data_IF_620267699319
#
_entry.id   IF_620267699319
#
_cell.length_a   1.000
_cell.length_b   1.000
_cell.length_c   1.000
_cell.angle_alpha   90.00
_cell.angle_beta   90.00
_cell.angle_gamma   90.00
#
_symmetry.space_group_name_H-M   'P 1'
#
loop_
_entity.id
_entity.type
_entity.pdbx_description
1 polymer ?
#
# COMPACT_ATOMS: atom_id res chain seq x y z
N UNK A 1 2.46 20.99 2.53
CA UNK A 1 1.50 22.28 3.44
C UNK A 1 0.19 23.05 3.19
N UNK A 2 0.65 23.87 1.90
CA UNK A 2 -0.40 24.92 1.48
C UNK A 2 -1.75 24.63 1.20
N UNK A 3 -2.38 23.22 0.16
CA UNK A 3 -2.75 23.07 0.13
C UNK A 3 -3.71 21.82 1.33
N UNK A 4 -3.01 21.56 2.35
CA UNK A 4 -3.48 21.00 3.53
C UNK A 4 -3.97 22.04 4.44
N UNK A 5 -3.20 23.01 5.15
CA UNK A 5 -3.59 24.15 5.36
C UNK A 5 -5.30 24.65 4.56
N UNK A 6 -5.64 25.11 3.73
CA UNK A 6 -6.65 25.66 2.71
C UNK A 6 -7.70 24.44 2.93
N UNK A 7 -7.46 23.18 2.90
CA UNK A 7 -8.24 22.15 3.06
C UNK A 7 -8.52 21.87 4.94
N UNK A 8 -7.98 22.83 5.64
CA UNK A 8 -8.05 22.24 7.19
C UNK A 8 -7.36 20.78 7.62
N UNK A 9 -6.56 20.39 6.97
CA UNK A 9 -5.66 19.43 7.10
C UNK A 9 -4.15 19.52 7.95
N UNK A 10 -3.60 18.83 8.71
CA UNK A 10 -2.49 19.04 9.13
C UNK A 10 -1.41 18.56 8.10
N UNK A 11 -0.52 19.87 7.93
CA UNK A 11 0.30 19.75 6.85
C UNK A 11 1.68 18.50 7.56
N UNK A 12 1.56 17.42 5.89
CA UNK A 12 2.92 16.49 6.56
C UNK A 12 3.96 16.55 6.35
N UNK A 13 4.11 17.87 5.22
CA UNK A 13 5.45 18.15 4.54
C UNK A 13 5.88 19.92 4.59
N UNK A 14 6.59 20.42 4.82
CA UNK A 14 6.97 21.85 4.78
C UNK A 14 8.39 21.76 3.37
N UNK A 15 8.05 21.91 1.75
CA UNK A 15 9.11 22.20 1.12
C UNK A 15 9.04 23.55 0.66
N UNK A 16 10.09 23.90 0.89
CA UNK A 16 10.63 25.58 0.13
C UNK A 16 11.37 25.30 -0.91
N UNK A 17 10.94 26.60 -2.06
CA UNK A 17 11.50 26.48 -3.11
C UNK A 17 11.96 28.22 -2.90
N UNK A 18 13.37 28.32 -3.21
CA UNK A 18 14.17 29.35 -2.85
C UNK A 18 14.36 30.47 -4.50
N UNK A 19 14.08 31.32 -4.21
CA UNK A 19 14.56 32.14 -5.43
C UNK A 19 16.18 32.63 -5.49
N UNK A 20 16.81 32.95 -6.68
CA UNK A 20 18.09 33.78 -6.66
C UNK A 20 19.14 32.78 -6.84
N UNK A 21 18.79 31.37 -7.06
CA UNK A 21 19.40 30.25 -7.27
C UNK A 21 20.53 29.32 -6.08
N UNK A 22 20.87 28.34 -6.37
CA UNK A 22 21.34 27.56 -5.51
C UNK A 22 22.41 28.16 -4.63
N UNK A 23 23.59 28.70 -5.29
CA UNK A 23 24.85 29.83 -4.60
C UNK A 23 24.14 30.16 -3.50
N UNK A 24 23.20 31.68 -3.78
CA UNK A 24 22.66 32.63 -2.62
C UNK A 24 22.00 31.76 -1.88
N UNK A 25 21.40 30.54 -2.06
CA UNK A 25 20.89 29.53 -0.52
C UNK A 25 21.78 29.23 0.34
N UNK A 26 22.78 28.77 -0.64
CA UNK A 26 24.00 28.17 -0.04
C UNK A 26 24.91 28.73 0.74
N UNK A 27 25.09 30.30 0.54
CA UNK A 27 25.53 31.46 1.33
C UNK A 27 24.75 31.49 2.51
N UNK A 28 23.41 31.73 1.99
CA UNK A 28 22.19 31.99 3.16
C UNK A 28 22.40 30.66 4.33
N UNK A 29 22.42 29.86 4.12
CA UNK A 29 22.14 28.22 4.71
C UNK A 29 23.38 27.78 4.38
N UNK A 30 24.94 27.81 5.06
CA UNK A 30 25.80 27.14 5.14
C UNK A 30 25.68 26.04 5.38
N UNK A 31 25.14 25.15 6.67
CA UNK A 31 24.77 24.19 7.22
C UNK A 31 23.98 23.14 6.06
N UNK A 32 23.37 23.84 5.08
CA UNK A 32 22.42 22.87 4.34
C UNK A 32 23.10 21.49 3.46
N UNK A 33 22.44 20.60 3.78
CA UNK A 33 23.31 19.28 3.17
C UNK A 33 22.22 19.02 1.65
N UNK A 34 23.20 18.94 0.61
CA UNK A 34 22.70 18.60 -0.51
C UNK A 34 22.09 16.81 -0.53
N UNK A 35 21.12 16.60 -0.95
CA UNK A 35 20.36 15.15 -0.77
C UNK A 35 19.94 14.76 -1.88
N UNK A 36 20.20 13.49 -2.54
CA UNK A 36 20.02 13.35 -4.05
C UNK A 36 20.87 13.50 -4.85
N UNK A 37 21.03 12.54 -6.06
CA UNK A 37 21.85 12.53 -7.39
C UNK A 37 21.29 13.54 -8.62
N UNK A 38 20.25 13.30 -8.50
CA UNK A 38 18.97 14.04 -9.88
C UNK A 38 18.57 15.03 -9.49
N UNK A 39 18.27 15.34 -8.29
CA UNK A 39 17.85 16.98 -8.27
C UNK A 39 18.34 17.49 -7.14
N UNK A 40 18.60 18.90 -7.28
CA UNK A 40 19.10 19.82 -6.29
C UNK A 40 18.44 20.04 -5.06
N UNK A 41 17.89 19.08 -4.18
CA UNK A 41 17.22 19.00 -2.90
C UNK A 41 18.43 19.28 -1.76
N UNK A 42 18.03 20.40 -0.91
CA UNK A 42 18.74 20.67 0.42
C UNK A 42 18.35 20.51 1.64
N UNK A 43 18.99 19.70 2.53
CA UNK A 43 18.35 19.89 3.58
C UNK A 43 19.16 20.29 4.78
N UNK A 44 17.79 21.67 5.48
CA UNK A 44 18.92 21.69 6.62
C UNK A 44 18.02 22.12 7.88
N UNK A 45 18.04 21.56 8.90
CA UNK A 45 17.18 21.57 10.52
C UNK A 45 16.13 20.65 9.85
N UNK A 46 15.83 19.70 9.21
CA UNK A 46 14.66 19.11 8.78
C UNK A 46 14.12 19.20 8.02
N UNK A 47 14.26 20.66 7.73
CA UNK A 47 13.03 21.25 6.44
C UNK A 47 13.96 21.21 4.80
N UNK A 48 13.35 20.60 3.84
CA UNK A 48 13.65 20.28 2.04
C UNK A 48 13.82 21.52 1.62
N UNK A 49 14.97 22.32 0.98
CA UNK A 49 14.94 23.53 0.04
C UNK A 49 15.23 22.96 -1.47
N UNK A 50 15.00 23.45 -2.62
CA UNK A 50 14.97 23.27 -3.55
C UNK A 50 14.94 24.89 -4.05
N UNK A 51 16.06 24.86 -5.60
CA UNK A 51 15.55 26.02 -6.13
C UNK A 51 14.45 26.25 -7.14
N UNK A 52 13.77 27.44 -7.63
CA UNK A 52 12.84 27.83 -8.19
C UNK A 52 12.70 26.51 -9.54
N UNK A 53 12.26 25.87 -10.17
CA UNK A 53 11.58 25.50 -11.62
C UNK A 53 11.46 26.80 -12.43
N UNK A 54 12.38 27.57 -13.12
CA UNK A 54 12.12 28.47 -13.80
C UNK A 54 12.34 29.79 -12.68
N UNK A 55 12.25 31.06 -13.71
CA UNK A 55 12.83 32.10 -13.01
C UNK A 55 11.47 32.52 -11.56
N UNK A 56 10.35 32.65 -12.13
CA UNK A 56 8.93 33.31 -10.96
C UNK A 56 8.97 31.94 -10.84
N UNK A 57 8.17 32.64 -9.61
CA UNK A 57 7.27 31.41 -8.51
C UNK A 57 6.30 31.19 -9.85
N UNK A 58 5.24 31.10 -10.64
CA UNK A 58 4.68 31.46 -11.28
C UNK A 58 4.80 29.95 -12.30
N UNK A 59 6.11 30.10 -12.78
CA UNK A 59 7.20 28.96 -13.93
C UNK A 59 7.13 27.16 -12.98
N UNK A 60 7.34 28.17 -11.93
CA UNK A 60 7.86 26.88 -10.49
C UNK A 60 6.40 26.06 -10.39
N UNK A 61 5.17 26.81 -10.18
CA UNK A 61 4.13 26.19 -9.86
C UNK A 61 3.66 25.19 -11.24
N UNK A 62 3.49 25.71 -12.52
CA UNK A 62 3.34 25.37 -13.79
C UNK A 62 3.99 23.77 -13.99
N UNK A 63 5.28 23.69 -13.37
CA UNK A 63 5.91 22.13 -13.20
C UNK A 63 5.84 21.41 -12.21
N UNK A 64 4.89 21.58 -11.38
CA UNK A 64 4.06 21.10 -10.62
C UNK A 64 3.55 20.14 -10.98
N UNK A 65 3.45 18.75 -10.02
CA UNK A 65 2.25 17.63 -10.95
C UNK A 65 0.74 18.15 -11.07
N UNK A 66 -0.15 18.74 -9.99
CA UNK A 66 -1.31 18.70 -10.06
C UNK A 66 -1.92 20.25 -9.83
N UNK A 67 -2.66 21.03 -10.14
CA UNK A 67 -3.31 22.02 -10.20
C UNK A 67 -3.36 22.28 -8.42
N UNK A 68 -3.88 21.16 -7.75
CA UNK A 68 -3.96 21.62 -6.18
C UNK A 68 -2.99 21.76 -5.37
N UNK A 69 -1.74 21.19 -5.96
CA UNK A 69 -0.37 21.18 -5.27
C UNK A 69 0.24 22.21 -5.95
N UNK A 70 -0.20 22.73 -6.92
CA UNK A 70 0.46 24.36 -7.21
C UNK A 70 0.09 25.23 -6.71
N UNK A 71 0.43 25.58 -5.35
CA UNK A 71 0.30 26.03 -4.76
C UNK A 71 1.75 27.15 -3.60
N UNK A 72 1.69 28.23 -3.56
CA UNK A 72 2.70 28.35 -2.44
C UNK A 72 2.63 29.66 -1.82
N UNK A 73 3.38 29.74 -0.75
CA UNK A 73 3.19 30.77 0.00
C UNK A 73 4.81 31.78 0.44
N UNK A 74 4.66 33.09 -0.09
CA UNK A 74 6.24 33.80 0.66
C UNK A 74 6.31 34.18 2.37
N UNK A 75 7.30 34.73 2.48
CA UNK A 75 7.52 34.87 3.76
C UNK A 75 6.74 36.02 4.20
N UNK A 76 6.20 36.41 3.63
CA UNK A 76 5.28 38.18 3.50
C UNK A 76 3.52 37.90 3.38
N UNK A 77 3.39 36.16 3.81
CA UNK A 77 1.88 35.90 3.03
C UNK A 77 1.56 35.72 1.81
N UNK A 78 1.96 35.97 1.05
CA UNK A 78 1.37 36.49 -0.56
C UNK A 78 1.35 34.62 -1.12
N UNK A 79 -0.01 34.58 -1.30
CA UNK A 79 -0.42 33.56 -2.08
C UNK A 79 0.05 33.44 -3.57
N UNK A 80 0.65 32.46 -3.98
CA UNK A 80 1.11 31.96 -5.55
C UNK A 80 0.54 30.73 -5.69
N UNK A 81 -0.48 30.36 -7.19
CA UNK A 81 -1.26 29.41 -7.32
C UNK A 81 -1.38 29.27 -8.52
N UNK A 82 -1.61 28.52 -8.91
CA UNK A 82 -2.31 27.58 -10.43
C UNK A 82 -3.78 28.98 -10.83
N UNK A 83 -3.79 28.93 -11.56
CA UNK A 83 -5.15 29.77 -11.94
C UNK A 83 -6.29 29.20 -11.78
N UNK A 84 -6.22 27.51 -12.06
CA UNK A 84 -7.52 26.86 -11.50
C UNK A 84 -7.46 26.08 -10.21
N UNK A 85 -6.20 26.09 -9.47
CA UNK A 85 -5.63 25.57 -8.35
C UNK A 85 -7.09 25.78 -7.03
N UNK A 86 -7.91 27.09 -7.16
CA UNK A 86 -8.79 27.28 -6.40
C UNK A 86 -10.24 26.84 -6.72
N UNK A 87 -10.13 27.08 -7.74
CA UNK A 87 -11.15 26.08 -8.57
C UNK A 87 -11.31 24.70 -8.40
N UNK A 88 -11.01 24.15 -8.74
CA UNK A 88 -10.07 22.32 -8.60
C UNK A 88 -10.34 22.22 -6.79
N UNK A 89 -9.55 23.18 -6.20
CA UNK A 89 -10.10 22.37 -4.54
C UNK A 89 -11.24 22.75 -4.53
N UNK A 90 -11.82 23.58 -4.63
CA UNK A 90 -13.30 23.60 -4.20
C UNK A 90 -14.17 22.72 -4.93
N UNK A 91 -14.36 22.46 -6.25
CA UNK A 91 -15.00 21.69 -6.65
C UNK A 91 -14.54 19.89 -6.53
N UNK A 92 -13.45 19.71 -5.64
CA UNK A 92 -12.63 18.40 -5.46
C UNK A 92 -12.05 17.49 -6.75
N UNK A 93 -11.08 18.20 -7.55
CA UNK A 93 -10.89 17.52 -8.56
C UNK A 93 -9.22 17.54 -8.59
N UNK A 94 -8.53 16.68 -9.17
CA UNK A 94 -7.17 16.65 -9.15
C UNK A 94 -7.08 16.56 -10.88
N UNK A 95 -6.16 17.47 -11.77
CA UNK A 95 -6.24 18.13 -12.72
C UNK A 95 -4.69 18.50 -12.98
N UNK A 96 -4.00 17.78 -13.87
CA UNK A 96 -2.25 18.07 -14.37
C UNK A 96 -2.01 19.69 -14.23
N UNK A 97 -1.23 20.39 -13.89
CA UNK A 97 -0.60 21.40 -13.49
C UNK A 97 -0.19 22.12 -15.06
N UNK A 98 -0.14 21.27 -15.96
CA UNK A 98 0.22 21.43 -17.40
C UNK A 98 0.04 20.20 -18.21
N UNK A 99 -0.42 20.13 -19.77
CA UNK A 99 -0.46 19.06 -20.71
C UNK A 99 0.61 18.16 -20.14
N UNK A 100 1.44 18.77 -20.75
CA UNK A 100 3.08 17.68 -20.74
C UNK A 100 3.37 17.38 -19.09
N UNK A 101 2.64 17.09 -18.59
CA UNK A 101 3.40 17.18 -17.08
C UNK A 101 3.53 15.70 -16.96
N UNK A 102 3.02 14.56 -17.16
CA UNK A 102 3.46 13.61 -17.17
C UNK A 102 4.58 13.00 -18.05
N UNK A 103 4.40 13.40 -19.15
CA UNK A 103 5.77 13.52 -19.73
C UNK A 103 7.05 13.97 -19.39
N UNK A 104 6.89 15.02 -18.57
CA UNK A 104 8.21 15.98 -18.03
C UNK A 104 8.47 14.48 -17.12
N UNK A 105 7.52 14.25 -15.90
CA UNK A 105 8.23 13.14 -15.54
C UNK A 105 6.62 11.74 -14.78
N UNK A 106 7.36 10.76 -15.57
CA UNK A 106 6.69 9.90 -15.89
C UNK A 106 6.24 9.39 -14.56
N UNK A 107 6.85 9.16 -13.21
CA UNK A 107 6.21 9.00 -11.18
C UNK A 107 4.90 9.47 -11.03
N UNK A 108 4.72 10.78 -12.17
CA UNK A 108 3.15 11.52 -11.59
C UNK A 108 2.44 10.87 -11.50
N UNK A 109 2.26 9.52 -12.73
CA UNK A 109 1.08 8.88 -12.41
C UNK A 109 0.86 8.18 -11.16
N UNK A 110 1.39 7.78 -10.83
CA UNK A 110 1.53 6.97 -9.33
C UNK A 110 1.25 8.41 -8.15
N UNK A 111 1.97 9.21 -8.08
CA UNK A 111 1.74 10.88 -7.53
C UNK A 111 -0.39 11.03 -7.26
N UNK A 112 -0.76 11.33 -9.02
CA UNK A 112 -1.46 11.28 -9.28
C UNK A 112 -2.86 10.04 -8.73
N UNK A 113 -2.66 9.09 -8.80
CA UNK A 113 -3.38 8.07 -7.63
C UNK A 113 -3.39 7.81 -6.44
N UNK A 114 -2.03 8.10 -5.73
CA UNK A 114 -2.21 8.70 -4.33
C UNK A 114 -2.66 9.70 -4.00
N UNK A 115 -2.48 10.73 -5.07
CA UNK A 115 -3.54 12.33 -4.26
C UNK A 115 -5.11 11.68 -3.84
N UNK A 116 -5.38 10.98 -5.25
CA UNK A 116 -6.73 10.49 -4.95
C UNK A 116 -6.96 9.42 -3.56
N UNK A 117 -6.09 9.14 -3.04
CA UNK A 117 -6.39 7.88 -2.04
C UNK A 117 -6.39 8.33 -0.84
N UNK A 118 -5.40 9.59 -0.93
CA UNK A 118 -5.19 10.59 0.42
C UNK A 118 -6.08 11.75 0.39
N UNK A 119 -6.74 11.99 -0.53
CA UNK A 119 -7.83 12.89 -0.81
C UNK A 119 -9.14 12.33 -1.39
N UNK A 120 -9.65 11.58 -0.49
CA UNK A 120 -11.13 11.04 -0.56
C UNK A 120 -12.74 11.63 -1.13
N UNK A 121 -12.48 13.05 -1.23
CA UNK A 121 -13.45 13.91 -1.42
C UNK A 121 -13.10 14.34 -3.08
N UNK A 122 -11.57 14.31 -3.47
CA UNK A 122 -11.28 14.22 -4.99
C UNK A 122 -11.55 13.59 -5.77
N UNK A 123 -11.67 13.86 -6.90
CA UNK A 123 -11.55 12.65 -8.15
C UNK A 123 -10.19 13.20 -9.10
N UNK A 124 -10.28 11.81 -9.96
CA UNK A 124 -9.32 12.67 -10.99
C UNK A 124 -10.34 13.29 -12.03
N UNK A 125 -9.61 14.04 -12.91
CA UNK A 125 -10.11 14.89 -13.90
C UNK A 125 -9.94 14.15 -15.37
N UNK A 126 -11.35 13.85 -16.33
CA UNK A 126 -11.35 12.91 -17.51
C UNK A 126 -10.39 13.52 -18.14
N UNK A 127 -9.43 14.60 -18.58
CA UNK A 127 -8.87 14.65 -19.30
C UNK A 127 -6.86 14.16 -18.98
N UNK A 128 -6.97 14.18 -17.62
CA UNK A 128 -5.90 13.77 -16.48
C UNK A 128 -5.88 12.33 -16.89
N UNK A 129 -6.82 11.49 -16.68
CA UNK A 129 -7.16 10.27 -16.89
C UNK A 129 -6.49 9.90 -18.59
N UNK A 130 -7.38 10.49 -19.29
CA UNK A 130 -6.57 10.46 -20.53
C UNK A 130 -5.34 10.23 -20.82
N UNK A 131 -4.84 11.42 -20.12
CA UNK A 131 -2.55 11.53 -20.41
C UNK A 131 -2.36 10.28 -19.58
N UNK A 132 -2.89 9.96 -18.83
CA UNK A 132 -2.58 8.79 -17.98
C UNK A 132 -2.61 7.36 -18.64
N UNK A 133 -3.52 7.66 -19.68
CA UNK A 133 -3.87 5.87 -20.56
C UNK A 133 -2.54 6.64 -21.93
N UNK A 134 -2.40 7.33 -22.11
CA UNK A 134 -1.42 7.79 -23.34
C UNK A 134 -0.14 7.28 -23.16
N UNK A 135 0.35 7.90 -21.53
CA UNK A 135 1.42 7.37 -21.22
C UNK A 135 1.52 5.91 -20.87
N UNK A 136 0.31 5.90 -20.20
CA UNK A 136 0.93 3.79 -19.90
C UNK A 136 0.78 2.99 -21.03
N UNK A 137 0.33 3.28 -22.35
CA UNK A 137 0.33 2.99 -23.62
C UNK A 137 1.99 3.16 -24.41
N UNK A 138 2.72 3.73 -23.44
CA UNK A 138 4.47 3.90 -23.69
C UNK A 138 5.09 2.84 -23.04
N UNK A 139 6.58 2.97 -23.15
CA UNK A 139 7.61 2.72 -22.35
C UNK A 139 7.44 3.04 -21.28
N UNK A 140 7.36 4.29 -21.28
CA UNK A 140 8.02 5.45 -20.29
C UNK A 140 7.60 4.91 -18.74
N UNK A 141 6.99 4.29 -18.31
CA UNK A 141 6.86 3.66 -16.89
C UNK A 141 8.13 2.20 -16.57
N UNK A 142 8.41 1.56 -17.82
CA UNK A 142 9.04 1.13 -17.27
C UNK A 142 10.28 1.16 -17.07
N UNK A 143 11.12 2.50 -17.47
CA UNK A 143 12.41 3.12 -17.10
C UNK A 143 12.56 4.31 -15.87
N UNK A 144 11.31 4.01 -15.04
CA UNK A 144 11.11 4.44 -13.95
C UNK A 144 12.56 3.92 -12.68
N UNK A 145 12.76 4.36 -11.70
CA UNK A 145 13.72 4.34 -10.74
C UNK A 145 12.63 3.84 -9.73
N UNK A 146 12.56 2.10 -9.26
CA UNK A 146 12.20 1.32 -8.28
C UNK A 146 11.54 2.28 -6.96
N UNK A 147 12.50 3.29 -6.78
CA UNK A 147 12.49 3.44 -5.65
C UNK A 147 11.32 4.81 -5.66
N UNK A 148 11.44 5.32 -6.39
CA UNK A 148 10.32 6.72 -6.92
C UNK A 148 8.86 5.79 -6.81
N UNK A 149 8.72 5.07 -7.87
CA UNK A 149 7.48 4.19 -7.66
C UNK A 149 7.28 3.57 -5.73
N UNK A 150 8.33 3.17 -5.49
CA UNK A 150 8.20 2.61 -3.69
C UNK A 150 7.80 3.81 -2.79
N UNK A 151 8.17 4.91 -3.33
CA UNK A 151 8.10 6.37 -2.57
C UNK A 151 6.45 6.57 -2.18
N UNK A 152 5.96 6.53 -3.62
CA UNK A 152 5.19 6.91 -3.88
C UNK A 152 4.07 5.18 -2.82
N UNK A 153 4.09 4.43 -3.40
CA UNK A 153 3.28 3.25 -2.95
C UNK A 153 3.32 3.45 -0.88
N UNK A 154 4.27 3.37 -0.57
CA UNK A 154 4.71 3.51 0.86
C UNK A 154 3.48 4.58 1.66
N UNK A 155 3.61 5.92 1.14
CA UNK A 155 2.66 6.58 1.02
C UNK A 155 1.21 6.23 0.87
N UNK A 156 0.89 5.66 0.18
CA UNK A 156 -0.66 4.95 -0.32
C UNK A 156 -1.03 3.78 0.83
N UNK A 157 0.34 3.14 1.25
CA UNK A 157 0.20 2.24 2.30
C UNK A 157 -0.80 2.99 3.50
N UNK A 158 -0.28 4.30 3.58
CA UNK A 158 -0.72 4.79 4.92
C UNK A 158 -2.58 6.07 4.75
N UNK A 159 -2.77 5.89 3.27
CA UNK A 159 -3.39 6.68 3.20
C UNK A 159 -4.86 6.69 3.25
N UNK A 160 -6.05 7.44 3.37
CA UNK A 160 -7.42 6.98 4.18
C UNK A 160 -8.22 6.41 3.24
N UNK A 161 -7.84 6.40 1.88
CA UNK A 161 -8.24 5.25 1.01
C UNK A 161 -7.44 4.53 -0.09
N UNK A 162 -6.57 3.63 0.44
CA UNK A 162 -5.82 2.98 -0.07
C UNK A 162 -6.52 2.54 -1.70
N UNK A 163 -7.24 1.46 -1.60
CA UNK A 163 -8.15 1.05 -2.83
C UNK A 163 -8.48 2.07 -4.15
N UNK A 164 -8.30 3.39 -4.06
CA UNK A 164 -8.72 4.32 -5.07
C UNK A 164 -7.26 4.75 -5.61
N UNK A 165 -6.41 4.41 -5.08
CA UNK A 165 -4.55 4.08 -6.13
C UNK A 165 -4.45 3.04 -7.15
N UNK A 166 -4.99 1.26 -6.47
CA UNK A 166 -5.38 0.55 -7.42
C UNK A 166 -6.38 1.02 -8.99
N UNK A 167 -7.67 1.35 -8.30
CA UNK A 167 -8.69 2.10 -9.56
C UNK A 167 -8.07 2.75 -10.35
N UNK A 168 -7.26 3.60 -9.72
CA UNK A 168 -7.12 4.80 -10.77
C UNK A 168 -5.82 4.39 -11.92
N UNK A 169 -4.77 3.56 -11.03
CA UNK A 169 -3.99 3.03 -12.20
C UNK A 169 -4.87 1.76 -12.82
N UNK A 170 -5.48 1.40 -12.83
CA UNK A 170 -6.28 0.71 -13.86
C UNK A 170 -7.11 1.38 -14.44
N UNK A 171 -7.97 2.07 -14.69
CA UNK A 171 -8.80 3.22 -15.24
C UNK A 171 -7.91 3.99 -16.05
N UNK A 172 -6.93 4.49 -15.74
CA UNK A 172 -5.17 5.29 -16.22
C UNK A 172 -4.67 4.10 -17.10
N UNK A 173 -4.46 2.96 -16.97
CA UNK A 173 -3.78 2.08 -18.06
C UNK A 173 -2.54 1.89 -17.62
N UNK A 174 -1.86 2.07 -16.10
CA UNK A 174 -0.89 2.07 -15.57
C UNK A 174 -0.82 1.40 -14.62
N UNK A 175 -1.13 0.00 -14.32
CA UNK A 175 -0.75 -0.81 -13.74
C UNK A 175 0.63 -1.45 -14.42
N UNK A 176 0.59 -2.24 -15.23
CA UNK A 176 1.79 -2.10 -15.70
C UNK A 176 3.38 -1.26 -15.79
N UNK A 177 4.20 -1.68 -16.05
CA UNK A 177 4.60 -2.76 -15.58
C UNK A 177 4.98 -2.92 -13.57
N UNK A 178 4.44 -2.10 -13.08
CA UNK A 178 4.68 -2.01 -11.88
C UNK A 178 3.83 -2.72 -10.74
N UNK A 179 2.68 -3.14 -11.10
CA UNK A 179 1.86 -3.85 -10.88
C UNK A 179 1.18 -5.00 -11.67
N UNK A 180 1.65 -5.51 -12.36
CA UNK A 180 1.30 -6.62 -13.39
C UNK A 180 0.26 -7.77 -12.89
N UNK A 181 1.25 -7.93 -11.54
CA UNK A 181 0.00 -9.03 -11.26
C UNK A 181 -1.18 -8.65 -10.66
N UNK A 182 -2.10 -7.36 -11.24
CA UNK A 182 -3.03 -6.76 -10.76
C UNK A 182 -3.74 -6.35 -11.92
N UNK A 183 -3.23 -6.25 -13.31
CA UNK A 183 -3.18 -5.46 -14.54
C UNK A 183 -4.62 -6.72 -15.41
N UNK A 184 -5.22 -7.53 -15.17
CA UNK A 184 -5.96 -8.21 -15.66
C UNK A 184 -7.21 -8.15 -13.70
N UNK A 185 -6.73 -7.61 -13.09
CA UNK A 185 -7.67 -8.22 -11.80
C UNK A 185 -9.29 -7.53 -11.74
N UNK A 186 -9.46 -6.37 -12.79
CA UNK A 186 -10.92 -6.23 -12.57
C UNK A 186 -11.56 -6.55 -13.34
N UNK A 187 -11.20 -7.60 -14.06
CA UNK A 187 -11.78 -8.82 -15.05
C UNK A 187 -11.91 -9.97 -14.34
N UNK A 188 -11.30 -10.44 -13.07
CA UNK A 188 -11.29 -11.94 -12.94
C UNK A 188 -12.57 -11.65 -11.77
N UNK A 189 -13.45 -12.63 -11.61
CA UNK A 189 -14.26 -12.55 -10.70
C UNK A 189 -13.56 -13.12 -9.17
N UNK A 190 -13.58 -12.30 -8.01
CA UNK A 190 -12.79 -12.59 -6.77
C UNK A 190 -13.54 -14.04 -6.16
N UNK A 191 -14.51 -14.57 -6.38
CA UNK A 191 -15.00 -15.77 -6.23
C UNK A 191 -16.01 -16.72 -6.36
N UNK A 192 -16.77 -17.46 -6.21
CA UNK A 192 -18.51 -17.54 -6.52
C UNK A 192 -19.21 -17.30 -5.89
N UNK A 193 -20.66 -16.82 -6.55
CA UNK A 193 -21.20 -16.58 -5.73
C UNK A 193 -22.41 -17.76 -4.41
N UNK A 194 -22.80 -16.89 -3.47
CA UNK A 194 -23.01 -15.79 -3.15
C UNK A 194 -22.10 -14.81 -2.32
N UNK A 195 -20.89 -15.26 -2.32
CA UNK A 195 -19.55 -14.45 -1.79
C UNK A 195 -19.13 -13.89 -2.10
N UNK A 196 -19.04 -13.82 -3.49
CA UNK A 196 -18.50 -12.45 -4.22
C UNK A 196 -19.36 -12.41 -5.68
N UNK A 197 -19.53 -11.05 -5.90
CA UNK A 197 -20.45 -10.15 -6.84
C UNK A 197 -18.98 -9.52 -7.62
N UNK A 198 -17.54 -9.52 -7.06
CA UNK A 198 -17.27 -8.39 -7.22
C UNK A 198 -15.71 -8.98 -8.32
N UNK A 199 -15.01 -8.72 -8.57
CA UNK A 199 -13.64 -8.62 -9.19
C UNK A 199 -12.72 -8.82 -8.35
N UNK A 200 -11.37 -9.45 -8.59
CA UNK A 200 -10.63 -9.69 -7.31
C UNK A 200 -9.56 -8.18 -7.18
N UNK A 201 -10.17 -7.09 -8.47
CA UNK A 201 -9.26 -5.49 -7.98
C UNK A 201 -10.17 -4.65 -7.22
N UNK A 202 -11.51 -5.28 -7.41
CA UNK A 202 -12.40 -4.07 -6.50
C UNK A 202 -12.49 -5.29 -5.19
N UNK A 203 -12.62 -6.32 -4.99
CA UNK A 203 -12.28 -7.11 -3.36
C UNK A 203 -11.22 -7.16 -2.68
N UNK A 204 -10.31 -6.57 -3.81
CA UNK A 204 -8.94 -6.10 -3.17
C UNK A 204 -8.72 -4.88 -2.32
N UNK A 205 -9.56 -3.61 -3.52
CA UNK A 205 -9.39 -2.10 -2.65
C UNK A 205 -10.53 -2.22 -1.83
N UNK A 206 -11.72 -2.77 -1.47
CA UNK A 206 -12.45 -3.00 -0.29
C UNK A 206 -11.84 -3.79 0.74
N UNK A 207 -10.98 -4.49 0.98
CA UNK A 207 -9.70 -5.48 1.97
C UNK A 207 -8.63 -4.08 2.17
N UNK A 208 -8.44 -3.24 1.42
CA UNK A 208 -7.52 -2.21 1.73
C UNK A 208 -7.62 -1.36 2.54
N UNK A 209 -8.79 -0.89 2.10
CA UNK A 209 -10.00 0.23 2.53
C UNK A 209 -10.39 -0.21 4.25
N UNK A 210 -10.89 -1.34 4.49
CA UNK A 210 -11.11 -1.73 5.55
C UNK A 210 -10.18 -1.74 6.26
N UNK A 211 -9.07 -1.96 6.09
CA UNK A 211 -7.64 -2.22 7.07
C UNK A 211 -6.96 -0.79 7.34
N UNK A 212 -7.38 0.56 6.75
CA UNK A 212 -6.68 1.43 6.44
C UNK A 212 -6.14 1.80 7.67
N UNK A 213 -5.08 3.05 7.94
CA UNK A 213 -4.59 3.39 8.95
C UNK A 213 -3.52 2.19 9.95
N UNK A 214 -3.11 1.31 9.24
CA UNK A 214 -2.14 0.31 9.38
C UNK A 214 -1.53 -0.18 8.12
N UNK A 215 -0.15 0.27 7.88
CA UNK A 215 0.05 -0.27 6.43
C UNK A 215 0.52 -1.22 5.72
N UNK A 216 0.99 -2.29 7.17
CA UNK A 216 1.27 -3.55 6.99
C UNK A 216 -0.16 -4.52 6.65
N UNK A 217 -1.26 -4.01 6.51
CA UNK A 217 -2.29 -4.57 6.68
C UNK A 217 -2.95 -4.24 5.77
N UNK A 218 -2.58 -3.31 4.99
CA UNK A 218 -3.06 -2.49 3.92
C UNK A 218 -2.08 -3.12 2.37
N UNK A 219 -1.29 -3.41 2.79
CA UNK A 219 0.12 -4.00 2.42
C UNK A 219 -0.30 -5.57 2.23
N UNK A 220 -0.87 -6.27 3.13
CA UNK A 220 -1.13 -7.55 3.01
C UNK A 220 -2.16 -7.48 2.35
N UNK A 221 -3.42 -6.82 2.59
CA UNK A 221 -4.40 -6.74 2.31
C UNK A 221 -4.14 -6.48 0.08
N UNK A 222 -3.30 -5.77 0.08
CA UNK A 222 -2.72 -5.75 -1.72
C UNK A 222 -2.42 -6.98 -1.98
N UNK A 223 -1.69 -7.90 -1.46
CA UNK A 223 -1.33 -9.27 -1.64
C UNK A 223 -1.64 -10.62 -1.81
N UNK A 224 -2.74 -10.56 -0.62
CA UNK A 224 -3.50 -12.06 -0.44
C UNK A 224 -4.11 -12.38 -1.06
N UNK A 225 -4.55 -11.84 -2.61
CA UNK A 225 -5.25 -12.66 -3.61
C UNK A 225 -4.23 -12.28 -5.10
N UNK A 226 -3.54 -11.59 -5.13
CA UNK A 226 -2.63 -11.90 -6.31
C UNK A 226 -2.44 -12.95 -6.78
N UNK A 227 -2.31 -14.47 -6.42
CA UNK A 227 -2.52 -15.60 -7.06
C UNK A 227 -3.84 -15.85 -7.61
N UNK A 228 -4.64 -15.07 -7.33
CA UNK A 228 -6.17 -15.50 -8.68
C UNK A 228 -6.08 -15.06 -9.55
N UNK A 229 -5.77 -14.19 -9.96
CA UNK A 229 -4.97 -13.64 -11.21
C UNK A 229 -4.34 -14.50 -12.60
N UNK A 230 -3.58 -15.25 -11.82
CA UNK A 230 -3.32 -16.51 -12.65
C UNK A 230 -3.50 -17.69 -13.12
N UNK A 231 -5.09 -17.77 -12.77
CA UNK A 231 -6.06 -18.63 -12.50
C UNK A 231 -6.17 -19.14 -14.06
N UNK A 232 -6.47 -19.97 -15.06
CA UNK A 232 -7.13 -20.56 -15.73
C UNK A 232 -8.68 -19.81 -16.43
N UNK A 233 -9.13 -18.89 -17.07
CA UNK A 233 -10.22 -18.72 -17.17
C UNK A 233 -11.30 -19.73 -17.16
N UNK A 234 -10.90 -21.10 -17.30
CA UNK A 234 -11.98 -22.18 -17.46
C UNK A 234 -12.32 -22.89 -16.11
N UNK A 235 -11.76 -22.30 -15.16
CA UNK A 235 -11.68 -22.39 -13.36
C UNK A 235 -12.81 -21.63 -12.74
N UNK A 236 -12.76 -20.10 -13.45
CA UNK A 236 -13.34 -19.01 -13.00
C UNK A 236 -15.13 -19.88 -12.43
N UNK A 237 -15.61 -18.99 -11.48
CA UNK A 237 -14.81 -18.38 -10.55
C UNK A 237 -14.13 -18.76 -9.00
N UNK A 238 -13.54 -20.25 -9.69
CA UNK A 238 -12.94 -21.15 -8.63
C UNK A 238 -11.00 -20.62 -8.89
N UNK A 239 -10.59 -20.30 -7.45
CA UNK A 239 -9.38 -20.25 -7.37
C UNK A 239 -7.96 -21.13 -7.04
N UNK A 240 -8.43 -22.39 -7.28
CA UNK A 240 -7.49 -23.45 -6.76
C UNK A 240 -5.95 -23.06 -6.52
N UNK A 241 -5.64 -22.95 -5.46
CA UNK A 241 -4.15 -23.24 -5.22
C UNK A 241 -3.48 -22.07 -5.43
N UNK A 242 -4.11 -20.92 -5.31
CA UNK A 242 -3.80 -19.64 -5.52
C UNK A 242 -3.00 -18.86 -4.34
N UNK A 243 -3.22 -19.33 -3.35
CA UNK A 243 -2.02 -19.28 -2.15
C UNK A 243 -0.53 -19.36 -2.25
N UNK A 244 -0.55 -20.53 -3.19
CA UNK A 244 0.69 -20.45 -3.46
C UNK A 244 1.03 -19.70 -4.20
N UNK A 245 0.61 -19.78 -5.59
CA UNK A 245 1.15 -18.76 -6.49
C UNK A 245 0.95 -17.11 -6.29
N UNK A 246 0.09 -17.00 -5.33
CA UNK A 246 0.06 -15.79 -4.63
C UNK A 246 1.30 -15.26 -3.50
N UNK A 247 1.64 -16.15 -2.84
CA UNK A 247 3.13 -16.39 -1.89
C UNK A 247 3.84 -15.76 -3.18
N UNK A 248 4.60 -15.92 -4.19
CA UNK A 248 5.90 -15.90 -5.23
C UNK A 248 5.06 -14.91 -6.06
N UNK A 249 4.15 -14.56 -6.29
CA UNK A 249 3.58 -12.99 -6.71
C UNK A 249 4.09 -11.86 -5.93
N UNK A 250 3.24 -12.23 -4.64
CA UNK A 250 3.76 -10.91 -3.63
C UNK A 250 5.01 -10.74 -3.43
N UNK A 251 6.05 -12.12 -3.38
CA UNK A 251 7.02 -11.70 -3.19
C UNK A 251 8.20 -11.10 -4.27
N UNK A 252 7.75 -11.36 -5.45
CA UNK A 252 8.03 -10.58 -6.97
C UNK A 252 7.78 -9.18 -6.95
N UNK A 253 6.34 -8.68 -6.60
CA UNK A 253 5.68 -7.95 -6.75
C UNK A 253 6.87 -6.70 -5.18
N UNK A 254 7.16 -6.86 -4.00
CA UNK A 254 7.71 -6.76 -3.08
C UNK A 254 9.32 -6.20 -3.49
N UNK A 255 9.93 -7.63 -3.76
CA UNK A 255 11.45 -7.48 -4.60
C UNK A 255 11.38 -5.88 -6.33
N UNK A 256 10.41 -6.41 -6.47
CA UNK A 256 10.34 -5.41 -8.16
C UNK A 256 10.20 -4.24 -7.68
N UNK A 257 9.26 -3.43 -6.41
CA UNK A 257 9.30 -2.33 -5.39
C UNK A 257 10.50 -2.05 -4.50
N UNK A 258 11.23 -2.80 -4.48
CA UNK A 258 12.55 -2.69 -3.57
C UNK A 258 12.25 -2.26 -2.16
N UNK A 259 11.17 -3.08 -1.78
CA UNK A 259 10.62 -2.71 -0.41
C UNK A 259 11.04 -3.29 1.12
N UNK A 260 11.33 -3.09 2.44
CA UNK A 260 11.72 -3.62 3.08
C UNK A 260 11.25 -4.84 3.25
N UNK A 261 12.09 -5.64 3.44
CA UNK A 261 12.14 -6.88 4.16
C UNK A 261 11.02 -7.46 5.03
N UNK A 262 10.52 -6.72 5.81
CA UNK A 262 9.26 -7.00 6.30
C UNK A 262 8.17 -7.01 6.02
N UNK A 263 8.06 -5.66 4.26
CA UNK A 263 6.61 -5.76 3.48
C UNK A 263 6.49 -7.37 2.94
N UNK A 264 7.68 -7.69 2.54
CA UNK A 264 8.07 -8.61 1.47
C UNK A 264 7.73 -10.33 2.12
N UNK A 265 8.33 -9.94 3.85
CA UNK A 265 7.39 -11.38 4.47
C UNK A 265 5.76 -10.84 4.68
N UNK A 266 5.19 -10.11 4.95
CA UNK A 266 4.33 -9.38 5.21
C UNK A 266 3.41 -10.16 4.01
N UNK A 267 3.32 -9.74 2.63
CA UNK A 267 2.66 -9.88 1.53
C UNK A 267 2.47 -11.76 1.46
N UNK A 268 3.89 -12.40 1.57
CA UNK A 268 3.69 -13.54 1.33
C UNK A 268 2.99 -14.28 2.40
N UNK A 269 2.86 -14.13 3.79
CA UNK A 269 2.50 -15.01 4.34
C UNK A 269 0.91 -14.51 4.55
N UNK A 270 0.27 -13.57 3.88
CA UNK A 270 -0.87 -12.61 4.11
C UNK A 270 -1.64 -14.07 2.56
N UNK A 271 -0.65 -14.01 1.51
CA UNK A 271 -1.10 -14.73 0.21
C UNK A 271 -1.35 -16.22 0.76
N UNK A 272 0.02 -16.78 1.86
CA UNK A 272 -0.37 -18.36 1.79
C UNK A 272 -1.16 -18.53 2.85
N UNK A 273 -1.63 -17.42 4.06
CA UNK A 273 -2.48 -18.14 5.01
C UNK A 273 -3.81 -17.54 5.05
N UNK A 274 -4.34 -16.22 4.40
CA UNK A 274 -5.25 -15.75 4.61
C UNK A 274 -6.96 -16.95 4.62
N UNK A 275 -6.63 -18.04 3.47
CA UNK A 275 -7.57 -18.68 3.02
C UNK A 275 -8.07 -19.43 4.52
N UNK A 276 -6.59 -19.55 5.34
CA UNK A 276 -6.71 -21.30 6.28
C UNK A 276 -7.56 -20.03 7.32
N UNK A 277 -6.61 -19.15 7.48
CA UNK A 277 -6.84 -17.95 8.91
C UNK A 277 -8.17 -17.54 8.49
N UNK A 278 -9.10 -17.56 7.60
CA UNK A 278 -10.61 -17.43 7.46
C UNK A 278 -11.35 -18.22 7.85
N UNK A 279 -10.84 -19.76 8.15
CA UNK A 279 -11.63 -20.72 8.56
C UNK A 279 -11.32 -21.09 10.15
N UNK A 280 -10.14 -20.39 10.73
CA UNK A 280 -9.62 -20.59 11.69
C UNK A 280 -10.65 -21.08 12.95
N UNK A 281 -11.76 -21.17 12.95
CA UNK A 281 -12.22 -21.60 14.12
C UNK A 281 -12.91 -23.11 13.75
N UNK A 282 -12.81 -23.96 12.29
CA UNK A 282 -12.74 -25.15 12.04
C UNK A 282 -11.06 -25.69 11.66
N UNK A 283 -10.58 -25.06 11.81
CA UNK A 283 -9.33 -25.50 11.84
C UNK A 283 -8.90 -26.18 13.15
N UNK A 284 -8.34 -27.73 12.72
CA UNK A 284 -7.86 -28.66 13.94
C UNK A 284 -6.14 -28.34 14.55
N UNK A 285 -6.17 -28.41 15.81
CA UNK A 285 -5.48 -27.74 16.37
C UNK A 285 -4.03 -27.16 15.82
N UNK A 286 -3.14 -28.23 15.01
CA UNK A 286 -1.84 -28.49 14.92
C UNK A 286 -1.90 -27.26 13.50
N UNK A 287 -3.22 -27.13 12.37
CA UNK A 287 -3.18 -26.06 11.63
C UNK A 287 -3.35 -24.89 12.04
N UNK A 288 -3.71 -25.09 13.47
CA UNK A 288 -4.38 -23.24 13.94
C UNK A 288 -2.96 -22.86 14.50
N UNK A 289 -2.05 -23.95 15.37
CA UNK A 289 -1.05 -23.59 15.84
C UNK A 289 -0.25 -22.92 14.62
N UNK A 290 -0.17 -23.50 13.38
CA UNK A 290 1.17 -23.44 12.51
C UNK A 290 0.78 -22.03 11.70
N UNK A 291 -0.97 -21.41 11.66
CA UNK A 291 -1.10 -20.30 11.56
C UNK A 291 -0.71 -19.22 12.54
N UNK A 292 -0.97 -19.21 13.44
CA UNK A 292 -0.78 -18.71 14.93
C UNK A 292 0.50 -18.19 14.62
N UNK A 293 1.48 -19.68 14.83
CA UNK A 293 3.20 -19.46 15.21
C UNK A 293 4.02 -18.65 14.32
N UNK A 294 3.46 -18.65 12.40
CA UNK A 294 3.86 -18.13 11.74
C UNK A 294 3.88 -16.93 11.13
N UNK A 295 2.63 -16.51 12.04
CA UNK A 295 2.37 -14.61 11.88
C UNK A 295 2.94 -13.99 13.34
N UNK A 296 3.47 -14.76 14.13
CA UNK A 296 3.94 -14.68 15.47
C UNK A 296 5.66 -14.79 15.59
N UNK A 297 5.95 -15.34 15.18
CA UNK A 297 7.15 -15.45 14.49
C UNK A 297 7.89 -14.60 13.63
N UNK A 298 6.91 -14.14 12.76
CA UNK A 298 7.62 -13.00 11.83
C UNK A 298 6.88 -11.84 12.45
N UNK A 299 6.45 -11.69 13.60
CA UNK A 299 6.24 -10.59 14.10
C UNK A 299 4.80 -9.92 13.35
N UNK A 300 4.43 -10.16 12.81
CA UNK A 300 2.84 -9.95 11.85
C UNK A 300 2.07 -10.05 12.35
N UNK A 301 1.63 -10.65 14.08
CA UNK A 301 0.16 -11.28 14.60
C UNK A 301 -0.51 -10.25 13.95
N UNK A 302 -0.65 -8.68 14.39
CA UNK A 302 -1.39 -7.84 14.78
C UNK A 302 -2.15 -7.59 13.45
N UNK A 303 -1.16 -6.94 12.10
CA UNK A 303 -1.31 -6.90 10.81
C UNK A 303 -2.01 -7.93 10.07
N UNK A 304 -1.55 -9.02 10.50
CA UNK A 304 -2.40 -10.12 9.82
C UNK A 304 -3.86 -10.75 10.03
N UNK A 305 -4.21 -10.31 11.15
CA UNK A 305 -5.62 -10.37 12.11
C UNK A 305 -6.69 -9.35 11.53
N UNK A 306 -5.67 -8.10 11.92
CA UNK A 306 -6.76 -7.21 11.11
C UNK A 306 -7.38 -7.77 9.35
N UNK A 307 -6.26 -8.01 8.70
CA UNK A 307 -6.18 -8.37 7.51
C UNK A 307 -7.01 -9.49 7.55
N UNK A 308 -7.19 -10.85 7.87
CA UNK A 308 -8.33 -11.74 7.92
C UNK A 308 -9.57 -11.56 8.32
N UNK A 309 -9.86 -10.42 9.25
CA UNK A 309 -11.15 -9.59 9.81
C UNK A 309 -11.55 -9.37 8.72
N UNK A 310 -10.74 -8.41 8.26
CA UNK A 310 -11.67 -7.63 6.94
C UNK A 310 -11.72 -8.47 6.10
N UNK A 311 -11.45 -9.66 5.41
CA UNK A 311 -11.48 -10.35 4.20
C UNK A 311 -12.50 -11.55 4.75
N UNK A 312 -12.47 -11.91 6.04
CA UNK A 312 -13.85 -12.90 6.32
C UNK A 312 -14.68 -12.15 6.55
N UNK A 313 -15.21 -11.03 6.76
CA UNK A 313 -16.34 -10.61 7.61
C UNK A 313 -16.31 -10.56 8.93
N UNK A 314 -15.84 -11.81 10.07
CA UNK A 314 -15.45 -11.99 10.98
C UNK A 314 -14.36 -11.84 12.25
N UNK A 315 -14.80 -11.25 13.31
CA UNK A 315 -13.60 -11.29 14.05
C UNK A 315 -12.96 -12.51 14.77
N UNK A 316 -11.91 -12.62 14.34
CA UNK A 316 -11.35 -14.12 14.75
C UNK A 316 -10.15 -13.80 15.49
N UNK A 317 -9.68 -12.67 15.90
CA UNK A 317 -8.68 -12.42 16.90
C UNK A 317 -8.59 -12.90 18.29
N UNK A 318 -9.97 -12.46 18.82
CA UNK A 318 -9.76 -13.37 19.94
C UNK A 318 -9.29 -14.44 20.38
N UNK A 319 -10.27 -15.41 19.40
CA UNK A 319 -9.68 -17.04 19.35
C UNK A 319 -8.12 -16.88 18.57
N UNK A 320 -7.65 -16.07 17.94
CA UNK A 320 -5.96 -16.30 17.79
C UNK A 320 -5.15 -15.81 18.94
N UNK A 321 -5.64 -14.49 19.40
CA UNK A 321 -4.74 -14.26 20.65
C UNK A 321 -4.68 -14.90 22.09
N UNK A 322 -5.73 -15.58 21.98
CA UNK A 322 -6.01 -16.69 22.93
C UNK A 322 -5.17 -17.81 22.81
N UNK A 323 -5.09 -18.69 21.53
CA UNK A 323 -4.44 -19.36 20.96
C UNK A 323 -2.44 -19.16 21.00
N UNK A 324 -2.27 -17.41 20.43
CA UNK A 324 -0.72 -17.45 21.11
C UNK A 324 -0.64 -17.50 21.92
N UNK A 325 -1.26 -16.97 23.51
CA UNK A 325 -1.12 -17.17 24.95
C UNK A 325 -0.27 -18.50 25.47
N UNK A 326 -1.32 -19.44 24.97
CA UNK A 326 -1.54 -21.00 25.05
C UNK A 326 -0.17 -21.00 24.28
N UNK A 327 0.08 -20.96 23.22
CA UNK A 327 1.15 -21.46 22.93
C UNK A 327 2.64 -21.16 23.19
N UNK A 328 2.51 -19.92 23.75
CA UNK A 328 3.66 -19.11 24.35
C UNK A 328 3.93 -19.50 25.89
N UNK A 329 2.82 -19.95 26.55
CA UNK A 329 3.07 -20.71 27.56
C UNK A 329 4.07 -22.12 27.71
N UNK A 330 3.52 -22.47 26.66
CA UNK A 330 4.15 -24.00 26.59
C UNK A 330 5.87 -24.06 26.47
N UNK A 331 6.47 -24.99 27.61
CA UNK A 331 7.66 -24.54 27.64
C UNK A 331 8.71 -26.00 27.47
N UNK A 332 9.74 -26.45 26.57
CA UNK A 332 9.98 -27.28 26.32
C UNK A 332 11.18 -27.92 27.60
N UNK A 333 11.01 -29.24 27.96
CA UNK A 333 11.37 -30.01 28.78
C UNK A 333 12.83 -29.67 28.74
N UNK A 334 13.88 -30.23 29.73
CA UNK A 334 15.36 -29.46 29.34
C UNK A 334 15.88 -30.43 28.87
N UNK A 335 15.55 -31.94 28.95
CA UNK A 335 16.37 -32.94 28.05
C UNK A 335 15.74 -33.12 26.14
N UNK A 336 15.05 -32.03 26.12
CA UNK A 336 14.70 -31.63 24.63
C UNK A 336 15.53 -30.34 24.40
N UNK A 337 15.99 -29.56 24.87
CA UNK A 337 16.57 -28.53 24.73
C UNK A 337 18.03 -28.53 24.10
N UNK A 338 18.24 -27.93 23.18
CA UNK A 338 19.62 -27.79 22.37
C UNK A 338 19.88 -28.86 21.33
N UNK A 339 18.72 -29.88 21.05
CA UNK A 339 18.74 -30.63 19.92
C UNK A 339 18.48 -30.37 18.62
N UNK A 340 18.29 -28.99 18.37
CA UNK A 340 17.96 -28.57 16.82
C UNK A 340 16.59 -28.99 16.39
N UNK A 341 16.75 -29.71 15.53
CA UNK A 341 14.98 -30.08 14.79
C UNK A 341 14.46 -30.75 15.74
N UNK A 342 14.81 -31.72 16.70
CA UNK A 342 13.87 -32.53 17.19
C UNK A 342 13.74 -31.77 18.54
N UNK A 343 14.15 -30.68 19.33
CA UNK A 343 13.44 -29.68 20.06
C UNK A 343 12.41 -29.05 19.07
N UNK A 344 12.23 -28.70 17.83
CA UNK A 344 11.77 -27.71 17.10
C UNK A 344 10.28 -28.88 17.18
N UNK A 345 10.49 -30.30 16.76
CA UNK A 345 9.40 -30.66 16.51
C UNK A 345 8.78 -31.43 17.55
N UNK A 346 9.37 -31.43 19.05
CA UNK A 346 8.90 -31.88 20.65
C UNK A 346 8.30 -30.63 20.85
N UNK A 347 8.87 -29.27 20.35
CA UNK A 347 7.92 -27.93 20.89
C UNK A 347 6.72 -28.18 20.12
N UNK A 348 6.37 -28.23 18.87
CA UNK A 348 5.42 -28.11 17.96
C UNK A 348 4.34 -29.37 18.64
N UNK A 349 4.49 -30.08 18.72
CA UNK A 349 3.84 -31.49 19.38
C UNK A 349 2.74 -31.05 20.69
N UNK A 350 4.25 -30.48 21.83
CA UNK A 350 3.29 -29.94 23.11
C UNK A 350 2.82 -29.12 23.18
N UNK A 351 2.82 -28.03 22.01
CA UNK A 351 2.23 -26.74 21.89
C UNK A 351 0.38 -27.41 20.93
N UNK A 352 0.44 -28.01 20.13
CA UNK A 352 -0.41 -29.01 19.53
C UNK A 352 -1.30 -29.69 20.49
N UNK A 353 -0.56 -30.31 21.59
CA UNK A 353 -1.41 -30.92 22.21
C UNK A 353 -1.90 -30.02 23.27
N UNK A 354 -1.39 -28.88 23.89
CA UNK A 354 -2.14 -27.66 24.36
C UNK A 354 -3.25 -26.67 24.02
N UNK A 355 -3.19 -26.88 22.42
CA UNK A 355 -4.42 -26.22 21.75
C UNK A 355 -5.79 -26.64 21.71
N UNK A 356 -5.36 -28.26 21.94
CA UNK A 356 -6.56 -29.40 21.62
C UNK A 356 -7.09 -29.59 23.05
N UNK A 357 -6.90 -29.02 24.21
CA UNK A 357 -7.55 -28.68 25.17
C UNK A 357 -8.06 -27.42 25.28
N UNK A 358 -8.37 -26.27 23.94
CA UNK A 358 -8.91 -25.36 24.11
C UNK A 358 -9.42 -25.25 22.71
N UNK A 359 -10.58 -25.83 22.39
CA UNK A 359 -11.39 -26.19 20.96
C UNK A 359 -12.10 -24.41 20.94
N UNK A 360 -12.17 -24.31 19.61
CA UNK A 360 -12.82 -22.77 19.47
C UNK A 360 -14.14 -23.32 19.20
N UNK A 361 -15.01 -22.96 20.09
CA UNK A 361 -16.66 -22.76 20.10
C UNK A 361 -16.82 -23.04 18.32
N UNK A 362 -17.95 -23.78 17.70
CA UNK A 362 -18.34 -23.81 16.14
C UNK A 362 -19.25 -23.05 16.46
N UNK A 363 -19.14 -21.77 15.65
CA UNK A 363 -19.85 -20.70 15.41
C UNK A 363 -21.75 -21.78 15.42
N UNK A 364 -22.54 -21.58 15.83
CA UNK A 364 -23.78 -21.80 14.93
C UNK A 364 -24.27 -21.29 13.92
N UNK A 365 -23.61 -21.54 13.13
CA UNK A 365 -23.63 -20.91 11.60
C UNK A 365 -25.29 -21.54 11.30
N UNK A 366 -25.61 -21.51 12.04
CA UNK A 366 -27.55 -21.12 11.44
C UNK A 366 -28.01 -19.86 11.60
N UNK A 367 -27.87 -18.99 10.70
CA UNK A 367 -28.43 -17.98 10.35
C UNK A 367 -28.06 -17.37 9.25
N UNK A 368 -28.59 -17.51 8.19
CA UNK A 368 -29.35 -16.83 6.64
C UNK A 368 -28.34 -16.97 6.03
#
# INVERSE_FOLDING_TARGET
MVRDLLLGRPPHDMDFACAGGVDAFVQALPHARKVGRSVDVWVARGLEFRPLQGETPAEDLLARDLTVNALAVDARGRLYAHPRASADMRDGVLRLSADDALNRDPVRVFSVARMEAELPDFIVHPETLERMRELGASPALAALPAERVAHEVRRVLEADRPSRFLRVLDEGGCLEPWFAELAQAGRIPAGPAPWHDESVLEHTGTVMDLVAGDSLAVWMALCHDLGKVSTDPALWPHHYGHELRGERAADALACRLRLPGRCRKAGMLAARLHMKAGRYRTLRPGTRRDVVWDAHVAGLHTPFWKLVNADSGVDLRPEADRDRAVLLAVRLPEEWRGLGEASGRRLRELQCRALAAYPCKAANDRAI
#
